data_IF_881041997236
#
_entry.id   IF_881041997236
#
_cell.length_a   1.000
_cell.length_b   1.000
_cell.length_c   1.000
_cell.angle_alpha   90.00
_cell.angle_beta   90.00
_cell.angle_gamma   90.00
#
_symmetry.space_group_name_H-M   'P 1'
#
loop_
_entity.id
_entity.type
_entity.pdbx_description
1 polymer ?
#
# COMPACT_ATOMS: atom_id res chain seq x y z
N UNK A 1 -33.98 -12.42 14.11
CA UNK A 1 -32.78 -10.78 13.92
C UNK A 1 -32.87 -10.53 12.54
N UNK A 2 -33.63 -9.39 12.25
CA UNK A 2 -32.87 -8.84 10.84
C UNK A 2 -31.76 -8.24 10.77
N UNK A 3 -30.90 -8.46 10.24
CA UNK A 3 -29.43 -7.69 10.27
C UNK A 3 -29.58 -6.35 9.64
N UNK A 4 -28.82 -5.62 9.98
CA UNK A 4 -28.95 -3.89 9.74
C UNK A 4 -28.62 -3.84 8.29
N UNK A 5 -29.59 -3.28 7.47
CA UNK A 5 -29.27 -3.11 6.15
C UNK A 5 -27.82 -2.28 6.08
N UNK A 6 -26.98 -2.93 5.24
CA UNK A 6 -25.43 -1.31 5.20
C UNK A 6 -26.51 -0.17 5.06
N UNK A 7 -26.10 1.05 5.42
CA UNK A 7 -26.97 2.40 5.48
C UNK A 7 -26.09 2.61 4.44
N UNK A 8 -26.01 2.57 3.47
CA UNK A 8 -25.07 3.53 2.13
C UNK A 8 -24.45 4.85 2.54
N UNK A 9 -24.27 4.85 4.03
CA UNK A 9 -24.10 6.32 4.08
C UNK A 9 -22.57 6.67 3.76
N UNK A 10 -22.41 7.86 2.50
CA UNK A 10 -21.46 8.51 1.98
C UNK A 10 -21.10 9.14 3.06
N UNK A 11 -19.68 8.61 3.70
CA UNK A 11 -19.28 9.24 5.00
C UNK A 11 -18.80 10.95 4.41
N UNK A 12 -18.39 11.21 3.16
CA UNK A 12 -18.57 12.69 2.77
C UNK A 12 -19.34 12.43 1.21
N UNK A 13 -19.51 13.68 0.95
CA UNK A 13 -20.54 13.73 -0.42
C UNK A 13 -19.21 14.22 -1.52
N UNK A 14 -19.41 14.49 -2.68
CA UNK A 14 -18.36 14.76 -3.80
C UNK A 14 -17.52 15.97 -3.50
N UNK A 15 -18.00 17.28 -3.21
CA UNK A 15 -17.56 18.14 -3.26
C UNK A 15 -17.27 18.59 -2.18
N UNK A 16 -17.61 18.15 -1.37
CA UNK A 16 -16.33 18.06 0.45
C UNK A 16 -15.15 17.38 0.38
N UNK A 17 -14.89 16.00 -0.48
CA UNK A 17 -14.00 14.95 -0.24
C UNK A 17 -13.03 16.03 -1.59
N UNK A 18 -13.52 16.44 -2.68
CA UNK A 18 -12.86 17.15 -3.86
C UNK A 18 -12.07 18.23 -2.81
N UNK A 19 -12.93 19.45 -2.01
CA UNK A 19 -12.16 20.20 -1.40
C UNK A 19 -11.19 20.31 -0.54
N UNK A 20 -11.30 19.06 0.54
CA UNK A 20 -10.26 18.39 1.17
C UNK A 20 -9.00 18.22 0.49
N UNK A 21 -9.17 17.16 -0.49
CA UNK A 21 -8.19 16.69 -1.37
C UNK A 21 -7.06 17.94 -2.04
N UNK A 22 -8.32 18.90 -2.90
CA UNK A 22 -7.57 20.32 -3.34
C UNK A 22 -6.73 20.98 -2.15
N UNK A 23 -7.01 21.38 -1.26
CA UNK A 23 -6.68 22.05 0.38
C UNK A 23 -5.15 21.14 0.30
N UNK A 24 -5.05 19.68 0.88
CA UNK A 24 -3.99 18.76 0.85
C UNK A 24 -2.95 19.22 0.25
N UNK A 25 -3.60 19.14 -1.46
CA UNK A 25 -2.23 18.91 -2.22
C UNK A 25 -2.35 20.25 -2.71
N UNK A 26 -2.81 21.45 -2.15
CA UNK A 26 -1.65 22.76 -2.15
C UNK A 26 -0.76 22.69 -1.27
N UNK A 27 -0.78 22.30 0.07
CA UNK A 27 -0.09 22.03 0.68
C UNK A 27 0.98 21.44 0.46
N UNK A 28 1.04 20.26 -0.06
CA UNK A 28 2.19 19.19 -0.80
C UNK A 28 2.87 19.70 -2.63
N UNK A 29 2.28 20.68 -2.78
CA UNK A 29 2.52 21.28 -3.67
C UNK A 29 2.38 20.26 -4.78
N UNK A 30 1.83 19.39 -4.47
CA UNK A 30 0.92 18.19 -6.08
C UNK A 30 -0.36 18.66 -6.90
N UNK A 31 -0.12 18.04 -7.87
CA UNK A 31 -1.63 17.87 -8.55
C UNK A 31 -2.07 16.81 -8.40
N UNK A 32 -3.49 15.73 -7.61
CA UNK A 32 -4.09 14.71 -7.76
C UNK A 32 -5.20 14.85 -8.87
N UNK A 33 -5.13 14.29 -9.99
CA UNK A 33 -6.20 13.77 -10.86
C UNK A 33 -7.48 14.11 -10.38
N UNK A 34 -8.67 14.12 -10.92
CA UNK A 34 -10.26 13.77 -10.28
C UNK A 34 -10.30 12.63 -10.60
N UNK A 35 -9.66 11.77 -11.62
CA UNK A 35 -10.35 10.35 -11.67
C UNK A 35 -9.68 9.76 -10.06
N UNK A 36 -8.40 9.96 -10.13
CA UNK A 36 -7.54 9.81 -8.72
C UNK A 36 -8.85 9.87 -7.45
N UNK A 37 -9.08 11.71 -7.35
CA UNK A 37 -9.84 11.62 -6.27
C UNK A 37 -11.27 10.68 -6.30
N UNK A 38 -11.90 10.78 -6.99
CA UNK A 38 -12.81 10.05 -7.23
C UNK A 38 -12.78 8.57 -6.88
N UNK A 39 -12.14 7.83 -7.08
CA UNK A 39 -11.64 6.75 -6.82
C UNK A 39 -11.20 6.58 -5.09
N UNK A 40 -10.18 7.33 -4.95
CA UNK A 40 -10.16 7.84 -3.65
C UNK A 40 -11.09 7.49 -2.62
N UNK A 41 -12.26 8.69 -2.56
CA UNK A 41 -13.40 8.89 -1.73
C UNK A 41 -14.33 7.75 -2.55
N UNK A 42 -14.16 6.92 -2.98
CA UNK A 42 -14.92 5.69 -2.86
C UNK A 42 -14.15 4.62 -1.83
N UNK A 43 -12.45 3.73 -2.12
CA UNK A 43 -12.68 3.40 -1.51
C UNK A 43 -12.85 4.27 0.22
N UNK A 44 -12.52 5.56 0.65
CA UNK A 44 -12.63 6.16 1.87
C UNK A 44 -14.08 5.62 2.46
N UNK A 45 -15.12 6.07 1.60
CA UNK A 45 -16.09 5.73 2.09
C UNK A 45 -16.92 4.49 2.39
N UNK A 46 -15.63 3.82 2.11
CA UNK A 46 -16.35 2.14 2.57
C UNK A 46 -15.49 1.94 3.93
N UNK A 47 -13.67 2.49 3.82
CA UNK A 47 -12.82 1.56 4.98
C UNK A 47 -12.22 2.52 5.98
N UNK A 48 -13.42 4.21 5.96
CA UNK A 48 -13.26 5.39 7.37
C UNK A 48 -14.24 5.07 8.05
N UNK A 49 -14.34 4.48 9.22
CA UNK A 49 -14.97 4.04 9.93
C UNK A 49 -15.91 5.75 10.30
N UNK A 50 -15.71 6.84 9.88
CA UNK A 50 -16.66 7.72 10.59
C UNK A 50 -15.77 9.08 9.97
N UNK A 51 -16.90 10.48 9.21
CA UNK A 51 -16.55 11.80 8.87
C UNK A 51 -15.49 12.20 9.23
N UNK A 52 -15.64 12.14 10.66
CA UNK A 52 -14.77 13.30 11.26
C UNK A 52 -13.05 12.97 10.84
N UNK A 53 -13.00 11.64 10.32
CA UNK A 53 -11.89 11.07 10.42
C UNK A 53 -10.66 11.51 9.15
N UNK A 54 -11.90 11.84 8.19
CA UNK A 54 -11.37 12.12 6.67
C UNK A 54 -10.44 12.90 6.30
N UNK A 55 -10.78 14.16 7.10
CA UNK A 55 -9.48 15.72 7.03
C UNK A 55 -8.26 14.78 7.06
N UNK A 56 -8.04 14.04 8.14
CA UNK A 56 -6.77 13.77 8.75
C UNK A 56 -6.38 12.88 7.93
N UNK A 57 -6.97 11.48 7.48
CA UNK A 57 -6.67 10.41 6.83
C UNK A 57 -6.55 11.32 5.19
N UNK A 58 -7.22 11.90 4.53
CA UNK A 58 -7.03 12.52 3.35
C UNK A 58 -5.59 13.21 3.30
N UNK A 59 -5.11 14.10 4.62
CA UNK A 59 -3.67 14.62 4.74
C UNK A 59 -3.08 13.37 4.51
N UNK A 60 -3.04 12.77 5.57
CA UNK A 60 -1.87 11.36 5.65
C UNK A 60 -1.55 11.00 3.81
N UNK A 61 -2.77 10.97 3.39
CA UNK A 61 -2.87 10.00 2.23
C UNK A 61 -2.39 10.59 0.93
N UNK A 62 -2.51 12.16 0.87
CA UNK A 62 -1.55 13.06 0.90
C UNK A 62 -0.08 13.22 -0.09
N UNK A 63 0.34 13.26 1.66
CA UNK A 63 1.13 13.33 1.92
C UNK A 63 2.43 12.51 1.76
N UNK A 64 1.48 10.78 1.41
CA UNK A 64 2.40 9.78 1.14
C UNK A 64 2.41 9.73 -0.24
N UNK A 65 1.54 10.31 -0.77
CA UNK A 65 1.47 10.38 -2.26
C UNK A 65 2.73 11.37 -2.69
N UNK A 66 3.05 12.80 -2.19
CA UNK A 66 4.35 13.18 -2.71
C UNK A 66 5.24 12.98 -2.35
N UNK A 67 5.66 11.91 -1.45
CA UNK A 67 6.83 11.32 -0.75
C UNK A 67 7.44 10.76 -2.09
N UNK A 68 6.62 10.13 -3.41
CA UNK A 68 6.77 9.63 -4.43
C UNK A 68 7.53 10.42 -5.39
N UNK A 69 7.70 11.57 -5.42
CA UNK A 69 8.54 12.62 -5.53
C UNK A 69 7.55 13.12 -7.44
N UNK A 70 6.20 12.48 -7.34
CA UNK A 70 5.94 12.90 -8.91
C UNK A 70 5.09 14.50 -8.08
N UNK A 71 5.15 15.29 -9.02
CA UNK A 71 4.22 16.60 -9.55
C UNK A 71 2.64 16.37 -9.30
N UNK A 72 2.27 15.11 -10.13
CA UNK A 72 1.16 14.79 -10.89
C UNK A 72 1.03 13.56 -10.57
N UNK A 73 -0.33 13.12 -9.96
CA UNK A 73 -0.80 12.04 -9.00
C UNK A 73 -1.54 11.37 -9.88
N UNK A 74 -1.67 10.65 -10.75
CA UNK A 74 -2.97 9.47 -11.57
C UNK A 74 -3.70 8.52 -10.81
N UNK A 75 -4.79 7.89 -10.70
CA UNK A 75 -5.42 6.89 -10.72
C UNK A 75 -4.86 5.70 -10.08
N UNK A 76 -3.18 5.23 -10.93
CA UNK A 76 -2.23 4.05 -11.19
C UNK A 76 -1.65 4.62 -9.86
N UNK A 77 -0.95 5.81 -9.67
CA UNK A 77 -0.27 6.17 -8.29
C UNK A 77 -1.31 5.77 -6.82
N UNK A 78 -2.10 5.76 -7.09
CA UNK A 78 -3.51 5.59 -5.89
C UNK A 78 -3.72 4.23 -5.90
N UNK A 79 -4.24 3.44 -7.08
CA UNK A 79 -4.17 1.98 -6.96
C UNK A 79 -2.87 1.13 -6.04
N UNK A 80 -1.31 1.83 -6.99
CA UNK A 80 -0.35 1.19 -6.36
C UNK A 80 -0.38 1.77 -4.50
N UNK A 81 -0.41 2.62 -4.51
CA UNK A 81 -0.08 3.00 -2.83
C UNK A 81 -1.34 2.33 -1.77
N UNK A 82 -2.88 2.09 -2.71
CA UNK A 82 -3.87 1.31 -1.94
C UNK A 82 -3.50 -0.37 -2.14
N UNK A 83 -2.40 -0.50 -2.90
CA UNK A 83 -2.34 -2.13 -2.87
C UNK A 83 -1.71 -2.92 -1.78
N UNK A 84 -2.58 -3.64 -1.22
CA UNK A 84 -1.78 -4.25 0.07
C UNK A 84 -0.28 -4.42 -0.39
N UNK A 85 0.94 -4.08 0.79
CA UNK A 85 2.41 -4.28 0.41
C UNK A 85 2.45 -5.87 0.56
N UNK A 86 3.29 -6.00 -0.61
CA UNK A 86 3.61 -7.82 -0.94
C UNK A 86 4.02 -8.43 0.33
N UNK A 87 3.71 -9.63 0.76
CA UNK A 87 3.94 -10.50 1.67
C UNK A 87 6.05 -10.22 1.36
N UNK A 88 6.34 -9.83 2.46
CA UNK A 88 7.99 -9.99 2.85
C UNK A 88 8.62 -11.47 2.20
N UNK A 89 8.68 -11.58 1.25
CA UNK A 89 9.24 -13.24 1.40
C UNK A 89 10.55 -13.11 2.18
N UNK A 90 10.37 -13.18 3.70
CA UNK A 90 11.43 -13.07 4.65
C UNK A 90 12.51 -14.40 4.68
N UNK A 91 12.59 -14.70 3.42
CA UNK A 91 13.62 -15.93 2.70
C UNK A 91 14.77 -15.39 2.48
N UNK A 92 15.44 -14.96 3.81
CA UNK A 92 16.88 -14.81 3.51
C UNK A 92 17.60 -15.41 5.27
N UNK A 93 16.82 -16.46 5.29
CA UNK A 93 17.05 -17.32 6.37
C UNK A 93 18.39 -18.27 6.03
N UNK A 94 20.07 -17.22 6.13
CA UNK A 94 21.55 -17.91 5.60
C UNK A 94 21.51 -19.20 6.99
N UNK A 95 20.99 -20.18 7.22
CA UNK A 95 21.32 -21.41 7.80
C UNK A 95 22.71 -21.52 7.14
N UNK A 96 23.79 -20.59 7.43
CA UNK A 96 25.12 -21.23 7.61
C UNK A 96 25.39 -22.34 8.28
N UNK A 97 25.38 -23.75 7.93
CA UNK A 97 24.98 -24.95 9.04
C UNK A 97 26.74 -24.70 9.20
N UNK A 98 27.36 -24.65 10.07
CA UNK A 98 28.60 -25.12 10.63
C UNK A 98 28.40 -26.95 10.69
N UNK A 99 28.96 -27.82 9.39
CA UNK A 99 29.62 -29.06 10.13
C UNK A 99 30.72 -28.93 10.00
N UNK A 100 31.94 -29.29 11.30
CA UNK A 100 32.97 -29.71 11.29
C UNK A 100 33.25 -30.97 11.17
N UNK A 101 34.18 -31.46 10.17
CA UNK A 101 35.21 -32.28 10.46
C UNK A 101 34.21 -34.20 10.68
N UNK A 102 34.40 -34.89 9.81
CA UNK A 102 35.06 -36.09 10.03
C UNK A 102 35.70 -36.67 8.84
N UNK A 103 37.17 -36.90 9.02
CA UNK A 103 37.87 -37.49 7.84
C UNK A 103 38.17 -39.20 8.10
N UNK A 104 37.76 -39.97 7.13
CA UNK A 104 38.50 -41.63 7.19
C UNK A 104 37.71 -41.68 5.49
N UNK A 105 39.36 -41.96 5.27
CA UNK A 105 39.99 -43.08 4.31
C UNK A 105 39.57 -43.40 3.27
N UNK A 106 39.51 -43.59 2.24
CA UNK A 106 39.38 -44.73 1.13
C UNK A 106 39.55 -44.84 -0.37
N UNK A 107 40.19 -44.80 -0.78
CA UNK A 107 40.75 -45.47 -1.77
C UNK A 107 40.28 -44.61 -3.39
N UNK A 108 41.00 -44.27 -4.85
CA UNK A 108 40.29 -43.63 -5.51
C UNK A 108 40.23 -44.81 -6.67
N UNK A 109 39.22 -45.20 -7.38
CA UNK A 109 39.46 -46.05 -8.91
C UNK A 109 39.10 -45.09 -10.10
N UNK A 110 39.81 -45.04 -10.64
CA UNK A 110 39.55 -44.55 -12.24
C UNK A 110 38.96 -45.74 -12.70
N UNK A 111 38.25 -45.98 -13.45
CA UNK A 111 38.45 -46.12 -14.54
C UNK A 111 37.46 -45.76 -15.38
N UNK A 112 38.44 -45.75 -16.84
CA UNK A 112 37.80 -45.19 -18.24
C UNK A 112 37.07 -46.51 -18.86
N UNK A 113 35.82 -46.18 -19.76
CA UNK A 113 35.85 -46.51 -20.75
C UNK A 113 35.01 -45.70 -22.01
#
# INVERSE_FOLDING_TARGET
MSAPKPTKNAVSSAKEFMTLCIAASKTYKIRVSNEAIRHLRLTMNTTVASASLLPEAIQVIIAALAETKKRRVGLEDVREWLAAPAPVDDEDSREEEWSADDNLKGDPVHYIL
#
